data_IF_727321580789
#
_entry.id   IF_727321580789
#
_cell.length_a   1.000
_cell.length_b   1.000
_cell.length_c   1.000
_cell.angle_alpha   90.00
_cell.angle_beta   90.00
_cell.angle_gamma   90.00
#
_symmetry.space_group_name_H-M   'P 1'
#
loop_
_entity.id
_entity.type
_entity.pdbx_description
1 polymer ?
#
# COMPACT_ATOMS: atom_id res chain seq x y z
N UNK A 1 -14.75 18.60 -16.37
CA UNK A 1 -14.37 17.73 -15.20
C UNK A 1 -14.32 16.59 -15.34
N UNK A 2 -13.80 15.58 -15.45
CA UNK A 2 -13.25 14.30 -15.73
C UNK A 2 -13.38 13.42 -14.79
N UNK A 3 -14.77 12.48 -14.64
CA UNK A 3 -15.59 11.67 -13.83
C UNK A 3 -14.56 10.66 -13.06
N UNK A 4 -14.29 10.99 -12.29
CA UNK A 4 -13.15 10.06 -11.35
C UNK A 4 -14.16 8.74 -10.24
N UNK A 5 -15.37 9.34 -10.92
CA UNK A 5 -16.48 7.98 -9.70
C UNK A 5 -16.55 6.52 -9.46
N UNK A 6 -15.81 5.87 -10.71
CA UNK A 6 -15.46 4.84 -10.85
C UNK A 6 -14.46 4.41 -10.23
N UNK A 7 -13.49 5.19 -10.38
CA UNK A 7 -12.11 5.15 -9.84
C UNK A 7 -12.17 5.46 -8.28
N UNK A 8 -13.18 6.40 -7.67
CA UNK A 8 -12.94 6.50 -6.17
C UNK A 8 -14.12 5.33 -5.44
N UNK A 9 -14.88 4.92 -6.36
CA UNK A 9 -15.72 3.56 -5.67
C UNK A 9 -14.74 2.62 -5.62
N UNK A 10 -14.50 2.11 -6.44
CA UNK A 10 -13.41 1.05 -6.35
C UNK A 10 -11.99 1.01 -5.20
N UNK A 11 -11.48 2.62 -5.32
CA UNK A 11 -10.53 2.47 -4.30
C UNK A 11 -11.38 2.15 -2.78
N UNK A 12 -12.19 3.13 -2.76
CA UNK A 12 -13.17 3.45 -1.56
C UNK A 12 -14.07 1.55 -1.14
N UNK A 13 -13.68 0.72 -2.34
CA UNK A 13 -14.15 -0.98 -1.80
C UNK A 13 -12.80 -1.46 -1.29
N UNK A 14 -11.62 -1.20 -1.70
CA UNK A 14 -10.63 -2.00 -1.35
C UNK A 14 -9.80 -1.10 -0.06
N UNK A 15 -9.71 0.04 0.57
CA UNK A 15 -9.78 0.25 1.93
C UNK A 15 -10.40 0.04 2.18
N UNK A 16 -11.64 -0.54 2.66
CA UNK A 16 -12.64 -1.45 3.12
C UNK A 16 -12.21 -2.73 3.95
N UNK A 17 -11.64 -3.48 3.08
CA UNK A 17 -10.54 -4.62 3.32
C UNK A 17 -9.24 -4.84 4.04
N UNK A 18 -8.96 -4.82 5.44
CA UNK A 18 -8.15 -4.98 6.34
C UNK A 18 -6.92 -6.30 5.44
N UNK A 19 -5.92 -5.70 5.34
CA UNK A 19 -4.91 -6.48 4.88
C UNK A 19 -3.40 -6.43 5.60
N UNK A 20 -3.52 -5.78 6.89
CA UNK A 20 -2.33 -5.69 7.69
C UNK A 20 -1.09 -6.87 7.28
N UNK A 21 -0.01 -6.20 7.18
CA UNK A 21 1.18 -7.39 6.59
C UNK A 21 1.16 -8.61 7.69
N UNK A 22 1.29 -9.71 6.47
CA UNK A 22 1.05 -11.04 6.77
C UNK A 22 -0.33 -11.62 7.33
N UNK A 23 -1.73 -10.89 7.13
CA UNK A 23 -3.05 -11.23 7.38
C UNK A 23 -3.63 -10.50 6.13
N UNK A 24 -3.09 -10.69 4.90
CA UNK A 24 -3.82 -10.11 3.87
C UNK A 24 -4.99 -11.08 3.21
N UNK A 25 -5.78 -11.71 4.03
CA UNK A 25 -7.00 -12.60 3.69
C UNK A 25 -8.34 -12.15 2.96
N UNK A 26 -8.38 -11.00 3.22
CA UNK A 26 -9.60 -10.12 3.32
C UNK A 26 -9.65 -9.56 1.52
N UNK A 27 -8.68 -8.86 1.61
CA UNK A 27 -8.22 -8.14 0.25
C UNK A 27 -7.75 -9.68 -0.59
N UNK A 28 -7.41 -10.49 -0.51
CA UNK A 28 -6.90 -11.74 -1.38
C UNK A 28 -8.28 -12.05 -2.00
N UNK A 29 -9.05 -12.44 -1.29
CA UNK A 29 -10.50 -13.27 -1.65
C UNK A 29 -11.12 -11.77 -2.43
N UNK A 30 -11.12 -10.24 -2.46
CA UNK A 30 -11.56 -9.63 -3.21
C UNK A 30 -10.86 -9.88 -4.34
N UNK A 31 -9.67 -9.38 -4.72
CA UNK A 31 -8.61 -9.23 -5.79
C UNK A 31 -8.86 -10.88 -6.71
N UNK A 32 -9.34 -11.71 -5.72
CA UNK A 32 -9.67 -12.91 -6.47
C UNK A 32 -10.38 -12.93 -7.57
N UNK A 33 -11.69 -12.72 -6.77
CA UNK A 33 -13.13 -12.29 -7.16
C UNK A 33 -12.92 -11.44 -8.75
N UNK A 34 -12.42 -10.71 -8.10
CA UNK A 34 -12.08 -8.81 -9.12
C UNK A 34 -11.28 -9.50 -10.39
N UNK A 35 -10.31 -10.47 -10.05
CA UNK A 35 -9.58 -10.76 -11.48
C UNK A 35 -10.29 -11.66 -12.18
N UNK A 36 -11.00 -12.73 -11.60
CA UNK A 36 -11.60 -13.66 -12.32
C UNK A 36 -13.03 -13.44 -12.64
N UNK A 37 -13.91 -12.19 -12.25
CA UNK A 37 -14.96 -11.66 -13.18
C UNK A 37 -14.10 -10.88 -14.27
N UNK A 38 -13.16 -10.65 -14.37
CA UNK A 38 -12.18 -9.62 -15.63
C UNK A 38 -12.05 -10.87 -16.75
N UNK A 39 -12.00 -12.52 -16.22
CA UNK A 39 -11.41 -13.28 -17.14
C UNK A 39 -10.11 -13.16 -16.64
N UNK A 40 -9.75 -13.02 -16.33
CA UNK A 40 -7.65 -12.89 -16.62
C UNK A 40 -7.38 -14.44 -15.45
N UNK A 41 -6.62 -14.90 -15.85
CA UNK A 41 -6.30 -15.64 -14.83
C UNK A 41 -5.39 -15.40 -14.49
N UNK A 42 -5.82 -15.72 -12.58
CA UNK A 42 -5.21 -15.41 -11.53
C UNK A 42 -4.78 -16.64 -10.95
N UNK A 43 -3.69 -16.55 -10.08
CA UNK A 43 -2.75 -17.56 -9.17
C UNK A 43 -2.69 -16.46 -7.90
N UNK A 44 -2.62 -17.53 -6.89
CA UNK A 44 -1.95 -17.07 -5.50
C UNK A 44 -0.51 -18.12 -5.15
N UNK A 45 0.22 -16.90 -5.03
CA UNK A 45 1.73 -18.09 -4.76
C UNK A 45 1.78 -18.52 -3.93
N UNK A 46 2.81 -18.52 -2.84
CA UNK A 46 3.60 -19.48 -1.83
C UNK A 46 3.73 -18.13 -1.03
N UNK A 47 3.83 -17.02 -1.23
CA UNK A 47 4.42 -15.92 -0.40
C UNK A 47 2.67 -14.96 -0.52
N UNK A 48 2.17 -15.24 -0.93
CA UNK A 48 0.40 -14.89 -0.67
C UNK A 48 0.47 -13.74 -1.90
N UNK A 49 1.21 -13.28 -2.55
CA UNK A 49 0.52 -12.33 -3.74
C UNK A 49 -0.51 -13.12 -4.33
N UNK A 50 -0.93 -11.87 -4.74
CA UNK A 50 -1.99 -12.02 -5.68
C UNK A 50 -1.85 -11.88 -7.42
N UNK A 51 -1.37 -12.70 -8.37
CA UNK A 51 -0.72 -12.24 -10.12
C UNK A 51 -1.76 -12.69 -10.58
N UNK A 52 -2.01 -11.27 -11.29
CA UNK A 52 -2.93 -11.54 -12.93
C UNK A 52 -1.91 -11.82 -14.27
N UNK A 53 -2.11 -12.58 -14.99
CA UNK A 53 -1.22 -13.14 -15.72
C UNK A 53 -1.88 -12.11 -17.40
N UNK A 54 -1.87 -11.26 -17.84
CA UNK A 54 -1.87 -10.70 -19.23
C UNK A 54 -0.91 -11.10 -20.45
N UNK A 55 -1.08 -12.04 -21.38
CA UNK A 55 -0.93 -12.64 -22.14
C UNK A 55 -0.48 -11.55 -23.64
N UNK A 56 0.78 -11.57 -23.58
CA UNK A 56 0.99 -10.36 -24.95
C UNK A 56 1.58 -11.27 -26.36
N UNK A 57 2.15 -10.48 -26.69
CA UNK A 57 1.93 -10.94 -28.37
C UNK A 57 3.71 -11.56 -28.44
N UNK A 58 3.99 -11.20 -27.64
CA UNK A 58 5.48 -12.02 -27.28
C UNK A 58 5.62 -12.75 -26.16
N UNK A 59 5.40 -14.79 -25.52
CA UNK A 59 5.32 -14.99 -24.83
C UNK A 59 6.35 -15.50 -24.25
N UNK A 60 7.82 -15.11 -24.88
CA UNK A 60 9.45 -15.45 -24.22
C UNK A 60 9.37 -14.37 -23.41
N UNK A 61 9.13 -13.20 -23.63
CA UNK A 61 9.75 -11.99 -22.86
C UNK A 61 8.36 -11.78 -21.61
N UNK A 62 8.52 -10.79 -20.96
CA UNK A 62 7.86 -10.64 -19.50
C UNK A 62 8.42 -9.67 -18.75
N UNK A 63 7.23 -8.61 -18.69
CA UNK A 63 7.11 -7.52 -17.63
C UNK A 63 6.61 -8.04 -16.49
N UNK A 64 7.00 -7.11 -15.15
CA UNK A 64 5.75 -6.95 -13.99
C UNK A 64 5.60 -5.44 -13.51
N UNK A 65 4.75 -5.41 -13.32
CA UNK A 65 3.63 -4.35 -12.63
C UNK A 65 2.99 -4.84 -11.15
N UNK A 66 4.29 -4.35 -10.24
CA UNK A 66 3.53 -4.15 -8.43
C UNK A 66 2.80 -2.86 -8.15
N UNK A 67 1.68 -3.63 -7.17
CA UNK A 67 1.41 -2.57 -6.22
C UNK A 67 1.08 -3.54 -4.72
N UNK A 68 1.35 -3.05 -3.67
CA UNK A 68 1.64 -3.91 -2.34
C UNK A 68 -0.35 -3.98 -2.43
N UNK A 69 -0.58 -4.92 -1.42
CA UNK A 69 -2.26 -5.10 -0.74
C UNK A 69 -1.98 -5.08 0.62
N UNK A 70 -0.56 -4.99 0.81
CA UNK A 70 -0.72 -4.94 2.54
C UNK A 70 -0.72 -3.86 3.26
N UNK A 71 -1.15 -3.29 4.07
CA UNK A 71 -0.87 -1.99 5.23
C UNK A 71 -0.48 -2.28 6.33
N UNK A 72 0.27 -1.02 7.08
CA UNK A 72 0.62 -0.37 8.19
C UNK A 72 -0.59 -0.90 9.31
N UNK A 73 -0.15 -0.70 10.66
CA UNK A 73 -1.30 -0.80 11.62
C UNK A 73 0.22 -1.41 12.86
N UNK A 74 -0.43 -2.02 14.18
CA UNK A 74 0.19 -2.79 15.01
C UNK A 74 0.14 -4.22 14.95
N UNK A 75 1.06 -4.58 15.75
CA UNK A 75 0.93 -5.98 16.33
C UNK A 75 1.36 -6.19 17.27
N UNK A 76 -0.19 -7.31 18.56
CA UNK A 76 -0.21 -7.75 19.50
C UNK A 76 1.24 -8.01 20.09
N UNK A 77 1.96 -7.34 21.49
CA UNK A 77 3.09 -8.01 22.29
C UNK A 77 2.64 -8.58 22.90
N UNK A 78 1.76 -8.35 23.83
CA UNK A 78 1.06 -9.43 25.00
C UNK A 78 -0.19 -8.40 25.67
N UNK A 79 -0.85 -9.72 26.44
CA UNK A 79 -2.13 -9.95 26.87
C UNK A 79 -1.81 -9.25 28.22
N UNK A 80 -2.21 -8.00 29.06
CA UNK A 80 -2.00 -8.20 30.99
C UNK A 80 -3.50 -9.28 31.63
N UNK A 81 -2.98 -9.04 32.50
CA UNK A 81 -4.00 -9.74 33.66
C UNK A 81 -5.52 -9.62 33.56
N UNK A 82 -5.59 -8.12 33.28
CA UNK A 82 -6.98 -7.40 32.88
C UNK A 82 -7.58 -7.50 31.48
N UNK A 83 -6.50 -8.12 30.48
CA UNK A 83 -7.27 -8.01 29.12
C UNK A 83 -6.54 -6.67 28.14
N UNK A 84 -5.63 -6.12 28.97
CA UNK A 84 -5.26 -4.79 28.02
C UNK A 84 -4.54 -5.08 27.37
N UNK A 85 -4.30 -4.76 26.43
CA UNK A 85 -3.36 -5.51 25.10
C UNK A 85 -2.68 -4.39 24.69
N UNK A 86 -1.28 -5.21 24.56
CA UNK A 86 -0.02 -4.11 24.63
C UNK A 86 0.38 -4.32 23.00
N UNK A 87 0.42 -3.32 22.50
CA UNK A 87 1.05 -3.34 20.57
C UNK A 87 2.46 -3.17 20.77
N UNK A 88 3.05 -3.01 19.71
CA UNK A 88 4.24 -2.59 18.96
C UNK A 88 3.92 -2.42 17.51
N UNK A 89 4.89 -1.32 16.48
CA UNK A 89 4.57 -0.77 15.26
C UNK A 89 4.16 -2.24 14.45
N UNK A 90 3.78 -2.33 13.55
CA UNK A 90 4.02 -3.07 12.03
C UNK A 90 3.57 -2.01 10.87
N UNK A 91 5.17 -2.26 10.20
CA UNK A 91 5.86 -0.72 9.34
C UNK A 91 5.97 -0.10 9.46
N UNK A 92 5.94 1.27 8.90
CA UNK A 92 5.98 2.74 9.04
C UNK A 92 5.01 3.49 10.02
N UNK A 93 4.30 2.41 11.07
CA UNK A 93 3.18 3.27 11.93
C UNK A 93 3.49 4.00 13.02
N UNK A 94 2.55 4.89 12.68
CA UNK A 94 2.72 5.68 14.04
C UNK A 94 1.73 6.18 15.30
N UNK A 95 1.18 5.64 16.16
CA UNK A 95 0.47 6.09 17.14
C UNK A 95 -0.02 7.12 17.39
N UNK A 96 0.27 8.74 16.98
CA UNK A 96 -0.23 9.87 16.89
C UNK A 96 -1.32 9.97 16.01
N UNK A 97 -0.58 9.28 14.63
CA UNK A 97 -1.52 9.09 13.02
C UNK A 97 -2.57 8.49 13.69
N UNK A 98 -3.32 7.22 14.18
CA UNK A 98 -4.20 6.70 14.35
C UNK A 98 -5.04 7.63 15.24
N UNK A 99 -4.06 8.20 16.24
CA UNK A 99 -4.82 8.56 17.67
C UNK A 99 -6.11 7.90 18.64
N UNK A 100 -6.27 8.55 19.65
CA UNK A 100 -7.51 7.58 19.91
C UNK A 100 -8.44 7.85 19.06
N UNK A 101 -9.03 6.39 19.40
CA UNK A 101 -10.24 5.46 18.35
C UNK A 101 -10.42 4.58 18.18
N UNK A 102 -11.26 3.97 17.53
CA UNK A 102 -11.39 2.69 17.49
C UNK A 102 -10.34 2.03 16.58
N UNK A 103 -10.01 0.94 16.56
CA UNK A 103 -8.96 -0.07 16.18
C UNK A 103 -9.62 -1.39 16.05
N UNK A 104 -9.00 -1.98 15.32
CA UNK A 104 -9.79 -3.59 15.13
C UNK A 104 -8.52 -4.49 15.17
N UNK A 105 -8.41 -5.95 16.41
CA UNK A 105 -7.94 -6.47 16.40
C UNK A 105 -8.62 -7.68 15.23
N UNK A 106 -7.50 -8.55 14.63
CA UNK A 106 -7.85 -9.24 13.83
C UNK A 106 -7.10 -10.73 14.54
N UNK A 107 -8.31 -11.44 15.24
CA UNK A 107 -8.13 -12.39 16.20
C UNK A 107 -8.53 -13.46 15.06
N UNK A 108 -7.68 -15.06 15.55
CA UNK A 108 -8.06 -16.26 14.63
C UNK A 108 -9.44 -16.76 14.38
N UNK A 109 -10.00 -16.60 15.45
CA UNK A 109 -11.57 -16.68 15.36
C UNK A 109 -13.07 -15.31 15.16
N UNK A 110 -12.35 -14.39 15.47
CA UNK A 110 -13.40 -13.23 15.59
C UNK A 110 -12.36 -11.74 15.69
N UNK A 111 -13.18 -11.49 14.47
CA UNK A 111 -12.08 -9.38 14.87
C UNK A 111 -12.57 -8.78 16.18
N UNK A 112 -11.76 -8.56 17.09
CA UNK A 112 -12.47 -7.82 18.04
C UNK A 112 -11.91 -6.34 18.12
N UNK A 113 -13.19 -5.66 17.81
CA UNK A 113 -12.95 -4.26 18.06
C UNK A 113 -12.53 -3.29 19.63
N UNK A 114 -11.48 -2.54 19.70
CA UNK A 114 -10.85 -2.02 21.06
C UNK A 114 -10.58 -0.45 20.53
N UNK A 115 -10.71 0.23 21.78
CA UNK A 115 -9.92 1.56 21.85
C UNK A 115 -8.47 1.75 21.87
N UNK A 116 -7.70 2.42 21.19
CA UNK A 116 -6.56 2.62 21.18
C UNK A 116 -6.49 3.79 22.17
N UNK A 117 -5.92 3.71 23.30
CA UNK A 117 -5.76 4.57 24.41
C UNK A 117 -4.41 5.06 24.88
N UNK A 118 -4.42 6.44 25.41
CA UNK A 118 -3.05 6.88 25.90
C UNK A 118 -3.39 7.25 27.25
N UNK A 119 -4.16 6.79 27.88
CA UNK A 119 -4.50 7.24 29.20
C UNK A 119 -5.67 8.78 29.31
N UNK A 120 -5.74 8.93 30.96
CA UNK A 120 -6.63 10.60 30.51
C UNK A 120 -5.70 11.57 30.89
N UNK A 121 -6.58 12.75 30.67
CA UNK A 121 -5.37 13.82 30.52
C UNK A 121 -6.25 14.58 31.66
N UNK A 122 -7.02 14.52 32.28
CA UNK A 122 -7.12 15.70 33.59
C UNK A 122 -6.61 14.68 34.48
N UNK A 123 -5.28 14.77 34.90
CA UNK A 123 -4.63 13.85 35.85
C UNK A 123 -3.65 14.43 36.95
N UNK A 124 -3.01 14.38 37.67
CA UNK A 124 -2.68 15.32 38.74
C UNK A 124 -1.05 14.98 37.69
N UNK A 125 0.24 16.02 38.43
CA UNK A 125 1.64 15.85 37.85
C UNK A 125 2.18 14.40 38.73
N UNK A 126 1.63 13.38 39.00
CA UNK A 126 1.94 12.37 39.76
C UNK A 126 1.95 11.56 38.89
N UNK A 127 0.54 11.35 37.33
CA UNK A 127 0.24 10.83 36.66
C UNK A 127 1.27 10.49 35.56
N UNK A 128 2.06 9.28 35.00
CA UNK A 128 3.12 8.80 33.88
C UNK A 128 2.88 9.77 32.83
N UNK A 129 0.76 9.77 32.39
CA UNK A 129 0.27 10.52 31.14
C UNK A 129 0.34 12.45 31.43
N UNK A 130 0.94 12.89 32.56
CA UNK A 130 1.44 14.25 32.62
C UNK A 130 2.56 14.45 31.70
N UNK A 131 3.59 13.82 31.26
CA UNK A 131 4.42 14.76 30.69
C UNK A 131 4.25 14.13 29.32
N UNK A 132 3.26 13.22 28.37
CA UNK A 132 2.79 13.41 27.18
C UNK A 132 2.07 14.91 27.07
N UNK A 133 1.52 15.80 28.01
CA UNK A 133 0.21 16.91 27.83
C UNK A 133 1.70 18.65 27.68
N UNK A 134 3.03 18.16 27.13
CA UNK A 134 4.25 18.45 27.49
C UNK A 134 4.71 18.03 26.35
N UNK A 135 6.32 18.75 26.15
CA UNK A 135 7.21 18.32 24.88
C UNK A 135 7.74 16.75 24.52
N UNK A 136 6.97 15.85 25.05
CA UNK A 136 7.12 14.58 24.91
C UNK A 136 5.92 13.88 23.86
N UNK A 137 7.02 13.24 22.50
CA UNK A 137 6.59 12.50 21.75
C UNK A 137 5.68 11.43 22.18
N UNK A 138 4.64 10.99 21.87
CA UNK A 138 3.83 9.70 21.87
C UNK A 138 4.51 8.58 20.88
N UNK A 139 4.41 7.59 21.82
CA UNK A 139 5.25 6.24 21.22
C UNK A 139 4.04 5.19 21.47
N UNK A 140 4.42 4.13 20.53
CA UNK A 140 3.62 3.19 20.85
C UNK A 140 3.82 1.98 21.99
N UNK A 141 4.96 1.92 23.16
CA UNK A 141 5.11 1.86 24.48
C UNK A 141 4.04 3.14 25.52
N UNK A 142 3.20 3.73 24.83
CA UNK A 142 2.58 4.59 25.66
C UNK A 142 1.09 4.08 25.33
N UNK A 143 0.96 3.24 24.29
CA UNK A 143 -0.36 3.09 23.65
C UNK A 143 -0.89 1.99 24.23
N UNK A 144 -1.90 1.53 24.33
CA UNK A 144 -2.76 0.35 24.43
C UNK A 144 -4.00 0.21 23.40
N UNK A 145 -4.39 -1.28 23.64
CA UNK A 145 -6.27 -1.46 23.41
C UNK A 145 -7.06 -1.87 24.60
N UNK A 146 -8.46 -1.50 24.84
CA UNK A 146 -9.09 -1.62 25.60
C UNK A 146 -10.02 -1.99 24.43
N UNK A 147 -10.49 -3.47 25.21
CA UNK A 147 -11.14 -4.08 24.85
C UNK A 147 -12.95 -4.01 25.75
N UNK A 148 -12.41 -3.98 26.86
CA UNK A 148 -13.11 -4.33 28.03
C UNK A 148 -13.62 -6.14 27.92
N UNK A 149 -12.68 -6.57 27.39
CA UNK A 149 -12.60 -8.28 27.45
C UNK A 149 -11.59 -9.59 28.11
N UNK A 150 -12.15 -10.28 28.82
CA UNK A 150 -11.31 -10.86 29.58
C UNK A 150 -9.94 -11.11 29.24
N UNK A 151 -9.14 -11.74 29.42
CA UNK A 151 -8.31 -12.64 28.84
C UNK A 151 -8.25 -13.72 28.14
N UNK A 152 -9.13 -14.54 29.12
CA UNK A 152 -10.27 -15.90 28.50
C UNK A 152 -11.03 -15.35 27.09
N UNK A 153 -11.39 -14.39 27.27
CA UNK A 153 -12.69 -13.94 25.93
C UNK A 153 -11.49 -13.64 24.58
N UNK A 154 -10.56 -12.94 25.23
CA UNK A 154 -9.10 -12.54 24.59
C UNK A 154 -8.33 -13.86 23.38
N UNK A 155 -8.40 -14.89 24.54
CA UNK A 155 -7.87 -15.90 23.76
C UNK A 155 -8.88 -16.85 23.13
N UNK A 156 -9.91 -16.91 23.42
CA UNK A 156 -11.50 -17.46 22.93
C UNK A 156 -11.51 -17.00 21.57
N UNK A 157 -11.40 -15.53 21.28
CA UNK A 157 -11.07 -14.78 19.91
C UNK A 157 -10.47 -14.74 19.18
N UNK A 158 -9.28 -15.58 19.84
CA UNK A 158 -7.70 -15.83 19.03
C UNK A 158 -6.66 -14.76 18.90
N UNK A 159 -7.23 -13.73 19.77
CA UNK A 159 -6.08 -12.73 20.55
C UNK A 159 -5.02 -13.23 21.22
N UNK A 160 -3.59 -13.06 20.96
CA UNK A 160 -2.22 -13.46 21.15
C UNK A 160 -1.33 -12.63 20.81
N UNK A 161 -0.11 -12.60 21.45
CA UNK A 161 0.77 -12.07 20.64
C UNK A 161 1.30 -12.46 19.02
N UNK A 162 1.40 -11.51 18.45
CA UNK A 162 1.70 -11.93 16.71
C UNK A 162 0.13 -11.29 16.16
N UNK A 163 -1.13 -11.44 17.18
CA UNK A 163 -2.21 -10.89 16.87
C UNK A 163 -2.41 -9.12 15.52
N UNK A 164 -2.83 -8.79 14.74
CA UNK A 164 -2.73 -7.84 13.79
C UNK A 164 -4.01 -7.02 14.40
N UNK A 165 -3.13 -5.66 14.96
CA UNK A 165 -4.55 -4.15 14.85
C UNK A 165 -4.34 -3.31 13.58
N UNK A 166 -5.30 -2.24 12.78
CA UNK A 166 -5.79 -2.04 11.82
C UNK A 166 -6.54 -0.86 12.69
N UNK A 167 -6.94 0.14 12.08
CA UNK A 167 -7.75 0.83 12.33
C UNK A 167 -9.34 0.88 11.82
N UNK A 168 -9.81 0.98 12.87
CA UNK A 168 -11.53 0.53 12.64
C UNK A 168 -11.76 0.15 12.05
N UNK A 169 -12.78 -0.73 10.52
CA UNK A 169 -13.02 -0.14 9.53
C UNK A 169 -13.89 0.92 9.03
N UNK A 170 -14.61 1.39 10.16
CA UNK A 170 -15.77 2.52 10.10
C UNK A 170 -15.18 3.52 9.69
N UNK A 171 -13.84 3.85 10.50
CA UNK A 171 -12.78 4.71 10.50
C UNK A 171 -12.34 4.90 8.81
N UNK A 172 -11.53 3.53 7.80
CA UNK A 172 -11.31 4.19 6.92
C UNK A 172 -12.47 4.15 5.53
N UNK A 173 -13.49 4.59 6.01
CA UNK A 173 -14.51 4.93 5.03
C UNK A 173 -13.79 6.60 4.37
N UNK A 174 -13.55 6.35 2.73
CA UNK A 174 -12.65 7.63 2.20
C UNK A 174 -13.48 8.75 2.35
N UNK A 175 -12.90 10.19 2.41
CA UNK A 175 -14.31 10.88 2.06
C UNK A 175 -13.59 11.45 0.40
N UNK A 176 -14.71 12.24 -0.32
CA UNK A 176 -14.19 13.20 -1.42
C UNK A 176 -14.18 14.12 -1.31
N UNK A 177 -12.98 15.02 -1.40
CA UNK A 177 -12.38 16.80 -1.87
C UNK A 177 -12.39 16.86 -3.13
N UNK A 178 -13.48 17.32 -3.54
CA UNK A 178 -13.71 17.74 -4.94
C UNK A 178 -12.85 16.82 -6.10
N UNK A 179 -11.80 16.56 -6.76
CA UNK A 179 -11.31 15.69 -6.99
C UNK A 179 -10.19 14.85 -6.43
N UNK A 180 -10.30 15.19 -5.38
CA UNK A 180 -9.27 14.14 -4.38
C UNK A 180 -10.27 12.77 -3.63
N UNK A 181 -9.19 11.88 -3.30
CA UNK A 181 -9.77 10.72 -2.02
C UNK A 181 -8.64 11.36 -1.18
N UNK A 182 -9.41 11.16 0.13
CA UNK A 182 -8.88 11.41 1.52
C UNK A 182 -9.13 9.75 1.88
N UNK A 183 -8.21 9.25 2.93
CA UNK A 183 -8.38 8.00 3.34
C UNK A 183 -6.82 7.49 4.04
N UNK A 184 -7.57 6.51 5.13
CA UNK A 184 -5.88 5.30 5.73
C UNK A 184 -5.82 4.59 4.54
N UNK A 185 -4.63 4.32 4.42
CA UNK A 185 -4.80 2.93 3.74
C UNK A 185 -4.77 3.41 1.80
N UNK A 186 -4.18 4.46 1.63
CA UNK A 186 -4.17 4.61 0.09
C UNK A 186 -2.52 4.33 -0.08
N UNK A 187 -1.93 4.44 0.55
CA UNK A 187 -0.72 3.38 0.33
C UNK A 187 -1.40 2.04 0.99
N UNK A 188 -1.40 1.04 -0.22
CA UNK A 188 -1.13 1.03 -1.51
C UNK A 188 -2.80 0.75 -2.55
N UNK A 189 -3.81 0.56 -1.64
CA UNK A 189 -4.71 0.16 -2.23
C UNK A 189 -5.13 1.20 -3.53
N UNK A 190 -4.52 2.52 -3.45
CA UNK A 190 -4.87 2.92 -4.63
C UNK A 190 -4.21 2.51 -6.30
N UNK A 191 -2.89 2.08 -5.79
CA UNK A 191 -2.33 1.62 -6.63
C UNK A 191 -2.85 0.07 -7.31
N UNK A 192 -3.45 -1.01 -5.84
CA UNK A 192 -4.03 -2.25 -6.38
C UNK A 192 -5.30 -2.09 -7.32
N UNK A 193 -5.66 -0.59 -7.69
CA UNK A 193 -6.88 -0.17 -8.25
C UNK A 193 -6.44 0.45 -9.72
N UNK A 194 -5.45 0.58 -9.62
CA UNK A 194 -4.45 0.57 -10.93
C UNK A 194 -3.89 -0.49 -11.95
N UNK A 195 -3.82 -1.37 -10.66
CA UNK A 195 -3.53 -2.65 -11.29
C UNK A 195 -5.16 -3.14 -11.86
N UNK A 196 -6.22 -3.36 -11.07
CA UNK A 196 -7.35 -3.41 -11.82
C UNK A 196 -8.03 -3.17 -12.95
N UNK A 197 -7.51 -2.07 -12.97
CA UNK A 197 -7.87 -1.13 -13.96
C UNK A 197 -7.02 -1.62 -15.48
N UNK A 198 -5.90 -1.88 -15.32
CA UNK A 198 -4.40 -2.41 -16.26
C UNK A 198 -5.87 -3.90 -16.76
N UNK A 199 -6.01 -4.63 -15.75
CA UNK A 199 -6.68 -6.20 -16.14
C UNK A 199 -8.04 -5.85 -16.81
N UNK A 200 -8.53 -4.56 -16.42
CA UNK A 200 -9.71 -4.48 -17.71
C UNK A 200 -9.57 -3.98 -18.56
N UNK A 201 -8.26 -3.19 -18.66
CA UNK A 201 -8.31 -2.61 -19.93
C UNK A 201 -7.30 -2.99 -20.82
N UNK A 202 -6.65 -3.48 -20.42
CA UNK A 202 -5.02 -4.21 -21.03
C UNK A 202 -5.32 -5.32 -21.60
N UNK A 203 -5.34 -5.58 -22.93
CA UNK A 203 -5.89 -6.87 -23.66
C UNK A 203 -4.62 -7.60 -24.61
N UNK A 204 -4.04 -6.62 -25.02
CA UNK A 204 -2.85 -7.26 -25.91
C UNK A 204 -1.53 -7.00 -25.80
N UNK A 205 -0.41 -6.75 -24.89
CA UNK A 205 0.52 -6.05 -24.65
C UNK A 205 1.29 -6.43 -25.85
N UNK A 206 2.28 -6.44 -25.70
CA UNK A 206 3.52 -6.43 -26.61
C UNK A 206 4.43 -7.54 -26.37
N UNK A 207 4.59 -7.51 -24.71
CA UNK A 207 4.94 -8.82 -23.98
C UNK A 207 4.34 -9.18 -22.89
N UNK A 208 4.24 -10.42 -22.47
CA UNK A 208 3.93 -11.20 -21.12
C UNK A 208 3.82 -9.64 -19.92
N UNK A 209 2.77 -9.38 -19.11
CA UNK A 209 2.61 -8.58 -18.31
C UNK A 209 1.92 -9.23 -17.12
N UNK A 210 3.05 -9.54 -16.13
CA UNK A 210 2.28 -9.76 -14.99
C UNK A 210 1.68 -8.65 -14.01
N UNK A 211 0.56 -8.41 -13.50
CA UNK A 211 -0.19 -7.48 -12.67
C UNK A 211 0.26 -8.11 -11.05
N UNK A 212 0.59 -8.02 -10.57
CA UNK A 212 1.30 -8.43 -8.93
C UNK A 212 0.83 -7.60 -7.76
N UNK A 213 -0.11 -8.19 -7.00
CA UNK A 213 -0.59 -7.22 -6.25
C UNK A 213 -0.16 -8.10 -4.97
N UNK A 214 1.37 -7.65 -4.86
CA UNK A 214 2.29 -8.15 -3.58
C UNK A 214 1.99 -8.32 -2.23
N UNK A 215 2.90 -8.90 -1.40
CA UNK A 215 2.67 -9.44 0.00
C UNK A 215 3.40 -8.78 0.96
N UNK A 216 3.12 -8.03 1.83
CA UNK A 216 4.15 -7.79 2.97
C UNK A 216 5.42 -6.93 2.43
N UNK A 217 5.17 -6.14 1.92
CA UNK A 217 5.73 -4.83 1.39
C UNK A 217 6.57 -4.25 2.52
N UNK A 218 5.22 -3.48 2.95
CA UNK A 218 5.57 -2.31 4.44
C UNK A 218 6.79 -2.91 5.42
N UNK A 219 6.94 -4.24 5.29
CA UNK A 219 8.10 -5.38 6.47
C UNK A 219 9.20 -5.44 5.45
N UNK A 220 9.25 -5.35 4.09
CA UNK A 220 10.54 -5.66 3.70
C UNK A 220 10.30 -6.00 2.08
N UNK A 221 9.45 -5.99 1.21
CA UNK A 221 8.63 -6.63 -0.32
C UNK A 221 9.04 -7.80 -0.37
N UNK A 222 8.34 -8.81 0.78
CA UNK A 222 8.64 -9.88 0.87
C UNK A 222 8.01 -10.67 0.11
N UNK A 223 7.03 -10.40 -0.43
CA UNK A 223 6.29 -10.67 -1.58
C UNK A 223 6.81 -10.68 -2.99
N UNK A 224 7.28 -9.79 -3.38
CA UNK A 224 7.75 -9.01 -4.65
C UNK A 224 9.21 -9.47 -4.82
N UNK A 225 9.80 -10.11 -3.68
CA UNK A 225 11.25 -10.97 -3.56
C UNK A 225 10.79 -12.30 -3.97
N UNK A 226 9.82 -12.38 -3.47
CA UNK A 226 9.55 -14.00 -3.75
C UNK A 226 8.94 -14.56 -5.35
N UNK A 227 8.14 -13.35 -5.59
CA UNK A 227 8.03 -13.09 -6.81
C UNK A 227 9.21 -13.39 -8.05
N UNK A 228 9.57 -12.07 -7.80
CA UNK A 228 11.31 -12.08 -8.89
C UNK A 228 11.95 -13.15 -9.07
N UNK A 229 11.82 -13.42 -7.71
CA UNK A 229 13.53 -14.71 -7.25
C UNK A 229 12.81 -15.51 -8.46
N UNK A 230 11.45 -16.22 -9.04
CA UNK A 230 10.68 -17.25 -9.38
C UNK A 230 10.29 -17.36 -10.81
N UNK A 231 10.55 -15.66 -11.27
CA UNK A 231 10.17 -15.35 -12.73
C UNK A 231 11.25 -14.63 -13.16
N UNK A 232 11.38 -14.72 -14.23
CA UNK A 232 12.30 -13.88 -15.43
C UNK A 232 11.89 -13.07 -16.46
N UNK A 233 12.04 -11.88 -15.53
CA UNK A 233 11.52 -10.86 -16.06
C UNK A 233 12.58 -9.55 -16.82
N UNK A 234 12.25 -8.80 -18.09
CA UNK A 234 12.91 -8.05 -18.51
C UNK A 234 12.78 -6.57 -17.88
N UNK A 235 11.99 -6.21 -16.98
CA UNK A 235 11.38 -5.19 -15.93
C UNK A 235 10.75 -5.46 -15.36
N UNK A 236 10.84 -4.56 -13.97
CA UNK A 236 9.79 -4.37 -13.22
C UNK A 236 9.16 -3.15 -12.95
N UNK A 237 7.93 -2.37 -12.99
CA UNK A 237 7.88 -1.53 -12.61
C UNK A 237 6.84 -1.54 -11.05
N UNK A 238 7.31 -0.92 -10.22
CA UNK A 238 6.10 -0.85 -8.65
C UNK A 238 5.80 0.72 -8.97
N UNK A 239 3.96 0.20 -8.90
CA UNK A 239 3.18 1.43 -8.55
C UNK A 239 3.16 2.02 -7.23
N UNK A 240 3.00 3.18 -6.90
CA UNK A 240 3.51 3.64 -5.00
C UNK A 240 3.11 4.91 -4.84
N UNK A 241 2.71 5.67 -3.74
CA UNK A 241 2.43 6.68 -3.34
C UNK A 241 4.01 7.46 -3.46
N UNK A 242 4.17 9.22 -4.09
CA UNK A 242 4.97 9.96 -4.00
C UNK A 242 4.66 10.96 -2.90
N UNK A 243 5.47 10.78 -1.68
CA UNK A 243 4.85 11.85 -0.82
C UNK A 243 5.75 13.32 -1.08
N UNK A 244 4.44 13.98 -0.59
CA UNK A 244 3.97 15.73 -0.63
C UNK A 244 5.00 16.28 0.53
N UNK A 245 6.34 16.52 0.37
CA UNK A 245 7.22 17.25 1.18
C UNK A 245 7.70 18.74 0.62
N UNK A 246 7.94 19.80 1.43
CA UNK A 246 8.72 20.64 0.49
C UNK A 246 10.16 20.48 0.20
N UNK A 247 11.02 19.78 0.64
CA UNK A 247 12.03 19.46 0.44
C UNK A 247 12.37 18.53 -1.30
N UNK A 248 11.08 17.97 -1.91
CA UNK A 248 10.93 17.47 -2.82
C UNK A 248 10.06 18.18 -4.36
N UNK A 249 10.73 18.34 -5.23
CA UNK A 249 10.15 19.45 -6.22
C UNK A 249 8.86 18.35 -7.10
N UNK A 250 8.04 17.81 -6.21
CA UNK A 250 6.45 17.52 -6.50
C UNK A 250 5.77 18.38 -5.86
N UNK A 251 4.55 18.23 -6.77
CA UNK A 251 3.58 19.10 -6.48
C UNK A 251 2.28 18.23 -7.06
N UNK A 252 0.79 18.81 -5.85
CA UNK A 252 0.09 17.69 -5.70
C UNK A 252 -0.27 18.48 -7.50
N UNK A 253 -1.60 17.69 -7.63
CA UNK A 253 -1.97 17.82 -9.12
C UNK A 253 -2.28 16.51 -9.75
N UNK A 254 -2.36 16.06 -11.20
CA UNK A 254 -2.67 14.96 -11.80
C UNK A 254 -1.50 14.63 -12.52
N UNK A 255 -0.44 15.10 -12.18
CA UNK A 255 1.11 14.57 -13.09
C UNK A 255 1.38 13.58 -12.25
N UNK A 256 1.32 12.23 -12.96
CA UNK A 256 2.01 11.33 -12.50
C UNK A 256 3.95 11.55 -11.93
N UNK A 257 4.24 10.80 -11.19
CA UNK A 257 5.66 10.91 -10.83
C UNK A 257 6.53 10.26 -10.83
N UNK A 258 7.97 9.97 -11.54
CA UNK A 258 8.61 9.12 -12.00
C UNK A 258 9.78 8.99 -10.73
N UNK A 259 10.31 8.27 -10.30
CA UNK A 259 11.53 8.47 -9.03
C UNK A 259 12.59 7.93 -10.13
N UNK A 260 13.75 8.71 -9.86
CA UNK A 260 15.15 8.43 -10.45
C UNK A 260 15.77 7.25 -9.33
N UNK A 261 15.77 7.81 -7.89
CA UNK A 261 16.35 6.94 -6.90
C UNK A 261 15.52 6.98 -5.24
N UNK A 262 15.78 5.70 -4.86
CA UNK A 262 15.08 5.65 -3.20
C UNK A 262 16.52 5.20 -2.43
N UNK A 263 16.16 4.79 -1.19
CA UNK A 263 17.32 4.68 -0.03
C UNK A 263 17.94 3.03 -0.77
N UNK A 264 16.93 2.32 -1.56
CA UNK A 264 17.32 0.62 -1.96
C UNK A 264 18.28 1.29 -3.42
N UNK A 265 18.55 2.20 -3.79
CA UNK A 265 18.88 2.54 -5.68
C UNK A 265 18.44 3.15 -5.89
N UNK A 266 19.27 3.35 -7.76
CA UNK A 266 19.01 4.03 -8.78
C UNK A 266 18.26 3.39 -9.91
N UNK A 267 17.00 3.41 -10.16
CA UNK A 267 16.06 3.62 -10.83
C UNK A 267 16.84 3.08 -12.62
N UNK A 268 16.92 2.05 -13.36
CA UNK A 268 17.21 2.04 -15.00
C UNK A 268 16.70 3.58 -15.41
N UNK A 269 17.85 4.06 -15.88
CA UNK A 269 17.42 5.46 -16.64
C UNK A 269 16.88 4.98 -18.12
N UNK A 270 17.14 3.29 -18.63
CA UNK A 270 16.85 3.63 -19.71
C UNK A 270 15.07 3.24 -19.81
N UNK A 271 14.86 2.47 -18.76
CA UNK A 271 13.49 2.33 -18.59
C UNK A 271 12.74 3.72 -18.16
N UNK A 272 13.45 4.26 -17.15
CA UNK A 272 12.74 5.58 -17.01
C UNK A 272 12.47 6.55 -18.50
N UNK A 273 13.49 6.45 -19.40
CA UNK A 273 13.24 7.23 -20.25
C UNK A 273 12.72 6.72 -21.27
N UNK A 274 11.75 5.15 -21.64
CA UNK A 274 10.89 5.02 -22.09
C UNK A 274 9.60 5.47 -21.51
N UNK A 275 9.13 5.29 -20.23
CA UNK A 275 8.01 5.77 -19.45
C UNK A 275 7.94 7.65 -20.01
N UNK A 276 9.09 8.09 -19.77
CA UNK A 276 8.79 9.94 -19.92
C UNK A 276 8.95 9.67 -21.91
N UNK A 277 9.12 8.93 -22.33
CA UNK A 277 8.91 9.26 -23.92
C UNK A 277 7.52 8.67 -24.37
N UNK A 278 7.14 7.70 -23.56
CA UNK A 278 5.33 7.23 -23.57
C UNK A 278 4.75 8.41 -23.18
N UNK A 279 4.57 8.79 -22.20
CA UNK A 279 4.33 10.41 -21.44
C UNK A 279 3.91 11.01 -22.96
N UNK A 280 5.31 11.15 -23.46
CA UNK A 280 5.53 12.83 -23.87
C UNK A 280 4.02 12.55 -25.29
N UNK A 281 4.26 10.96 -25.59
CA UNK A 281 3.35 10.43 -27.08
C UNK A 281 1.93 10.62 -26.27
N UNK A 282 1.51 10.63 -25.35
CA UNK A 282 0.42 10.82 -24.86
C UNK A 282 0.04 12.28 -24.27
N UNK A 283 0.88 13.02 -24.52
CA UNK A 283 0.76 14.78 -24.10
C UNK A 283 0.60 14.62 -22.31
N UNK A 284 1.32 13.69 -21.90
CA UNK A 284 0.52 13.63 -20.35
C UNK A 284 2.17 14.28 -19.86
N UNK A 285 2.04 15.09 -18.60
CA UNK A 285 3.11 15.42 -17.84
C UNK A 285 3.83 14.51 -16.54
N UNK A 286 5.06 14.11 -16.77
CA UNK A 286 5.11 13.62 -15.63
C UNK A 286 6.35 14.46 -14.61
N UNK A 287 5.82 14.39 -13.30
CA UNK A 287 7.40 14.81 -12.64
C UNK A 287 8.66 13.90 -12.18
N UNK A 288 9.44 14.34 -12.16
CA UNK A 288 10.37 13.49 -11.45
C UNK A 288 11.41 14.28 -9.94
N UNK A 289 11.64 12.76 -9.35
CA UNK A 289 12.03 13.25 -8.40
C UNK A 289 12.99 11.75 -7.32
N UNK A 290 14.01 12.02 -6.44
CA UNK A 290 14.14 10.86 -5.80
C UNK A 290 14.10 10.92 -4.53
N UNK A 291 14.05 9.93 -3.44
CA UNK A 291 13.73 9.97 -2.57
C UNK A 291 14.89 9.27 -1.43
N UNK A 292 14.57 9.75 -0.15
CA UNK A 292 16.03 9.55 0.59
C UNK A 292 15.53 8.09 1.72
N UNK A 293 13.98 8.46 2.11
CA UNK A 293 13.55 7.74 3.07
C UNK A 293 12.61 6.70 3.04
N UNK A 294 13.06 6.36 1.89
CA UNK A 294 11.68 5.28 0.91
C UNK A 294 12.37 4.21 0.39
N UNK A 295 11.39 3.10 0.07
CA UNK A 295 11.53 1.97 -1.17
C UNK A 295 10.58 1.54 -1.72
N UNK A 296 10.57 0.45 -2.42
CA UNK A 296 9.42 0.06 -3.08
C UNK A 296 9.67 -1.53 -3.52
N UNK A 297 8.75 -2.59 -3.66
CA UNK A 297 8.92 -3.73 -4.67
C UNK A 297 10.13 -3.55 -5.48
N UNK A 298 9.93 -2.34 -6.46
CA UNK A 298 10.79 -2.50 -7.63
C UNK A 298 12.47 -2.25 -7.23
N UNK A 299 12.92 -1.27 -6.19
CA UNK A 299 13.94 -1.06 -5.78
C UNK A 299 14.58 -1.35 -4.61
N UNK A 300 13.69 -2.36 -4.25
CA UNK A 300 14.17 -3.30 -3.44
C UNK A 300 14.75 -4.84 -4.15
N UNK A 301 14.06 -5.66 -5.03
CA UNK A 301 14.15 -6.29 -5.75
C UNK A 301 15.58 -6.21 -6.81
N UNK A 302 15.54 -4.77 -7.67
CA UNK A 302 16.89 -4.81 -7.87
C UNK A 302 18.19 -4.35 -7.01
N UNK A 303 18.20 -4.20 -5.90
CA UNK A 303 18.88 -4.47 -5.07
C UNK A 303 19.28 -5.71 -4.61
N UNK A 304 18.15 -6.38 -4.77
CA UNK A 304 19.16 -7.80 -4.53
C UNK A 304 19.14 -9.03 -5.38
N UNK A 305 19.26 -7.82 -6.63
CA UNK A 305 19.86 -8.51 -8.16
C UNK A 305 18.59 -9.92 -8.95
N UNK A 306 17.37 -9.15 -8.38
CA UNK A 306 16.52 -10.45 -8.81
C UNK A 306 15.73 -9.91 -10.55
N UNK A 307 16.02 -8.62 -10.47
CA UNK A 307 15.76 -7.92 -11.91
C UNK A 307 17.00 -6.83 -11.86
N UNK A 308 17.02 -7.14 -13.65
CA UNK A 308 18.03 -6.06 -14.19
C UNK A 308 17.72 -4.60 -14.35
N UNK A 309 16.21 -4.47 -14.56
CA UNK A 309 16.13 -3.20 -14.94
C UNK A 309 14.46 -3.05 -14.13
N UNK A 310 14.43 -1.66 -13.34
CA UNK A 310 13.72 -1.31 -12.17
C UNK A 310 12.92 0.03 -12.73
N UNK A 311 11.51 0.36 -12.43
CA UNK A 311 11.06 1.41 -12.28
C UNK A 311 10.05 1.90 -11.18
N UNK A 312 10.00 2.50 -10.39
CA UNK A 312 8.55 3.65 -9.48
C UNK A 312 7.82 4.65 -10.35
N UNK A 313 6.87 3.93 -10.62
CA UNK A 313 5.60 5.10 -10.98
C UNK A 313 4.68 5.70 -9.62
N UNK A 314 5.09 6.07 -9.71
CA UNK A 314 4.03 6.88 -8.27
C UNK A 314 2.88 7.94 -8.55
N UNK A 315 1.99 8.47 -7.49
CA UNK A 315 1.25 9.58 -7.33
C UNK A 315 1.50 10.94 -6.26
N UNK A 316 1.48 12.28 -6.49
CA UNK A 316 1.53 12.94 -5.10
C UNK A 316 0.92 12.34 -4.27
N UNK A 317 0.77 12.29 -2.67
CA UNK A 317 0.19 11.80 -1.99
C UNK A 317 0.17 12.87 -0.61
N UNK A 318 -0.57 13.43 0.01
CA UNK A 318 0.01 14.61 1.01
C UNK A 318 -0.45 12.99 2.20
N UNK A 319 0.54 13.32 3.85
CA UNK A 319 -0.01 12.70 4.24
C UNK A 319 0.51 11.10 4.80
N UNK A 320 1.26 10.90 3.40
CA UNK A 320 1.50 9.76 3.76
C UNK A 320 1.79 8.48 4.65
N UNK A 321 1.94 7.31 4.88
CA UNK A 321 1.23 6.75 6.21
C UNK A 321 0.33 7.40 7.32
N UNK A 322 -0.78 7.97 7.11
CA UNK A 322 -1.50 9.29 7.73
C UNK A 322 -2.94 8.77 7.10
N UNK A 323 -3.49 9.79 7.48
CA UNK A 323 -4.94 9.94 6.71
C UNK A 323 -4.53 10.37 5.11
N UNK A 324 -3.99 10.23 4.44
CA UNK A 324 -3.56 10.24 2.94
C UNK A 324 -4.79 11.14 1.71
N UNK A 325 -4.30 12.29 1.29
CA UNK A 325 -4.86 12.63 -0.03
C UNK A 325 -4.37 12.78 -1.13
N UNK A 326 -4.52 11.74 -2.34
CA UNK A 326 -4.47 11.74 -3.28
C UNK A 326 -5.16 12.51 -4.53
N UNK A 327 -4.88 13.37 -5.75
CA UNK A 327 -5.67 14.00 -6.54
C UNK A 327 -5.93 12.20 -7.80
N UNK A 328 -7.43 12.09 -7.96
CA UNK A 328 -7.59 10.66 -8.59
C UNK A 328 -7.24 11.09 -10.32
N UNK A 329 -6.88 11.73 -10.86
CA UNK A 329 -5.86 12.49 -11.70
C UNK A 329 -4.62 11.58 -12.22
N UNK A 330 -4.03 11.91 -11.04
CA UNK A 330 -2.93 11.58 -11.12
C UNK A 330 -2.94 9.77 -11.04
N UNK A 331 -3.66 9.07 -10.22
CA UNK A 331 -3.79 7.62 -10.38
C UNK A 331 -4.20 7.42 -11.24
N UNK A 332 -5.63 8.32 -12.02
CA UNK A 332 -6.03 7.85 -13.64
C UNK A 332 -5.13 7.98 -14.75
N UNK A 333 -4.04 9.03 -14.95
CA UNK A 333 -2.92 9.09 -15.34
C UNK A 333 -1.88 8.56 -15.50
N UNK A 334 -1.68 7.11 -14.21
CA UNK A 334 -0.68 6.35 -14.21
C UNK A 334 -1.52 4.68 -14.80
N UNK A 335 -2.75 4.85 -14.72
CA UNK A 335 -3.44 3.75 -15.41
C UNK A 335 -3.59 4.00 -17.44
N UNK A 336 -3.47 5.06 -17.35
CA UNK A 336 -2.95 5.74 -18.71
C UNK A 336 -1.91 5.79 -19.25
N UNK A 337 -0.91 5.95 -18.48
CA UNK A 337 0.20 5.74 -18.93
C UNK A 337 0.97 4.43 -19.45
N UNK A 338 0.62 3.43 -18.36
CA UNK A 338 0.98 1.84 -18.19
C UNK A 338 0.31 1.02 -18.95
N UNK A 339 -0.56 1.60 -19.88
CA UNK A 339 -1.67 0.85 -20.41
C UNK A 339 -1.00 1.48 -22.05
N UNK A 340 -0.82 2.06 -22.14
CA UNK A 340 0.17 2.55 -23.16
C UNK A 340 1.81 2.34 -23.22
N UNK A 341 2.24 1.77 -22.31
CA UNK A 341 3.45 1.21 -21.93
C UNK A 341 3.55 0.07 -22.33
N UNK A 342 2.80 -0.32 -21.78
CA UNK A 342 2.67 -2.36 -22.03
C UNK A 342 1.84 -2.53 -24.06
N UNK A 343 1.60 -1.12 -24.38
CA UNK A 343 1.31 -1.96 -25.92
C UNK A 343 2.02 -1.34 -26.88
N UNK A 344 3.20 -0.63 -25.89
CA UNK A 344 4.28 -0.24 -27.12
C UNK A 344 5.43 -1.05 -26.99
N UNK A 345 5.97 -1.80 -28.17
CA UNK A 345 7.24 -2.40 -28.23
C UNK A 345 8.50 -1.52 -28.21
N UNK A 346 9.25 -2.16 -27.18
CA UNK A 346 10.22 -1.86 -26.70
C UNK A 346 11.38 -2.43 -26.44
N UNK A 347 12.41 -2.28 -26.76
CA UNK A 347 13.82 -2.97 -27.37
C UNK A 347 14.31 -3.45 -25.85
#
# INVERSE_FOLDING_TARGET
MQDYSQLFAMIAELVMHHSPSGAEMEINQLLWQKFAALGVEVVKDRADNIIAKIPGKNSDRAIAITAHKDEIGAIVKSIGDQGRVEVRKLGGAFPWVYGEGVVDLLGDNETVSGILSFGSRHVSHESPQKVQQEDTAVKWENAWIETKRTPEELEAAGIRPGTRMVIGKHRKHPIRLKDHIASYTLDNKASVAILLALAEHLKQPAVDVYLVASAKEEVGAIGALFFTQNHSLDALIALEICPLSEEYPVKDGENPVLLSQDAYGIYDEGLNGQLRQCAKQLNLSLQLTTLSGFGSDASIAMKFGHVGRAACLAFPTQNTHGYEIAHLGAIANCIILLKAFCETEFE
#
